data_IF_936072605948
#
_entry.id   IF_936072605948
#
_cell.length_a   1.000
_cell.length_b   1.000
_cell.length_c   1.000
_cell.angle_alpha   90.00
_cell.angle_beta   90.00
_cell.angle_gamma   90.00
#
_symmetry.space_group_name_H-M   'P 1'
#
loop_
_entity.id
_entity.type
_entity.pdbx_description
1 polymer ?
#
# COMPACT_ATOMS: atom_id res chain seq x y z
N UNK A 1 -19.81 -3.19 11.58
CA UNK A 1 -18.24 -3.78 11.17
C UNK A 1 -16.97 -3.06 10.84
N UNK A 2 -15.89 -3.58 11.73
CA UNK A 2 -14.81 -2.94 11.39
C UNK A 2 -14.20 -3.26 10.59
N UNK A 3 -14.06 -2.70 9.27
CA UNK A 3 -13.09 -2.97 8.26
C UNK A 3 -11.90 -2.55 7.69
N UNK A 4 -10.97 -3.15 7.71
CA UNK A 4 -9.40 -2.56 7.13
C UNK A 4 -9.64 -2.58 5.81
N UNK A 5 -9.50 -1.70 5.01
CA UNK A 5 -8.95 -1.47 3.33
C UNK A 5 -7.63 -1.31 3.46
N UNK A 6 -6.54 -1.82 2.88
CA UNK A 6 -5.53 -2.28 2.36
C UNK A 6 -5.31 -2.07 0.80
N UNK A 7 -5.37 -0.37 0.32
CA UNK A 7 -5.58 0.05 -1.12
C UNK A 7 -4.80 1.17 -1.25
N UNK A 8 -5.02 1.54 -2.66
CA UNK A 8 -4.26 2.77 -3.35
C UNK A 8 -5.81 3.95 -2.96
N UNK A 9 -5.52 4.86 -1.99
CA UNK A 9 -6.75 5.56 -1.53
C UNK A 9 -6.65 6.87 -3.31
N UNK A 10 -6.03 6.92 -3.61
CA UNK A 10 -6.07 7.93 -5.06
C UNK A 10 -7.24 6.56 -6.21
N UNK A 11 -7.17 5.63 -5.74
CA UNK A 11 -8.00 5.22 -7.17
C UNK A 11 -9.18 4.76 -7.20
N UNK A 12 -9.82 5.50 -7.74
CA UNK A 12 -11.59 6.03 -8.15
C UNK A 12 -12.22 4.41 -7.86
N UNK A 13 -11.58 3.05 -8.07
CA UNK A 13 -12.22 2.30 -7.94
C UNK A 13 -12.33 1.88 -6.80
N UNK A 14 -11.04 1.42 -5.66
CA UNK A 14 -10.75 1.68 -4.21
C UNK A 14 -11.84 2.65 -3.70
N UNK A 15 -12.26 4.21 -3.73
CA UNK A 15 -13.08 5.09 -3.25
C UNK A 15 -14.43 4.61 -3.65
N UNK A 16 -14.87 3.92 -4.66
CA UNK A 16 -16.14 3.54 -5.16
C UNK A 16 -16.52 2.19 -4.13
N UNK A 17 -15.42 1.44 -4.18
CA UNK A 17 -15.90 0.03 -3.05
C UNK A 17 -15.90 0.65 -1.94
N UNK A 18 -14.94 1.36 -1.62
CA UNK A 18 -15.25 1.42 -0.13
C UNK A 18 -16.12 2.51 0.36
N UNK A 19 -16.69 3.30 -0.40
CA UNK A 19 -17.97 4.17 -0.01
C UNK A 19 -18.95 3.35 -0.04
N UNK A 20 -19.39 2.27 -0.65
CA UNK A 20 -20.19 1.45 -0.65
C UNK A 20 -20.82 0.95 1.14
N UNK A 21 -19.49 0.52 1.93
CA UNK A 21 -19.45 -0.03 3.05
C UNK A 21 -19.54 1.24 3.81
N UNK A 22 -19.15 2.20 3.74
CA UNK A 22 -19.59 3.13 4.51
C UNK A 22 -20.53 4.31 4.39
N UNK A 23 -21.36 3.73 3.65
CA UNK A 23 -22.73 4.28 3.69
C UNK A 23 -23.88 3.58 4.30
N UNK A 24 -22.99 2.33 4.32
CA UNK A 24 -24.17 1.11 5.57
C UNK A 24 -24.09 1.15 6.77
N UNK A 25 -22.99 2.28 7.26
CA UNK A 25 -22.59 2.47 8.30
C UNK A 25 -21.64 1.49 8.87
N UNK A 26 -20.90 1.09 8.73
CA UNK A 26 -19.55 0.27 8.79
C UNK A 26 -18.18 1.28 9.14
N UNK A 27 -17.49 1.13 9.94
CA UNK A 27 -16.43 1.79 10.73
C UNK A 27 -15.18 0.73 9.66
N UNK A 28 -15.21 2.41 8.64
CA UNK A 28 -14.41 2.11 7.50
C UNK A 28 -12.84 2.31 7.58
N UNK A 29 -11.84 1.67 7.92
CA UNK A 29 -10.66 2.07 7.94
C UNK A 29 -9.54 1.52 6.92
N UNK A 30 -8.68 2.81 6.30
CA UNK A 30 -8.00 2.79 5.10
C UNK A 30 -6.87 2.95 5.54
N UNK A 31 -6.06 1.42 4.82
CA UNK A 31 -4.59 1.76 4.93
C UNK A 31 -3.85 1.70 3.47
N UNK A 32 -3.01 2.94 3.19
CA UNK A 32 -2.62 3.23 1.82
C UNK A 32 -1.42 3.50 1.90
N UNK A 33 -0.45 3.10 0.44
CA UNK A 33 0.55 3.48 0.56
C UNK A 33 1.30 4.28 -0.28
N UNK A 34 0.39 5.70 -0.20
CA UNK A 34 0.36 6.93 -0.89
C UNK A 34 -0.28 8.04 -0.14
N UNK A 35 -0.49 9.06 0.00
CA UNK A 35 -0.81 10.43 0.35
C UNK A 35 -1.93 10.73 -0.30
N UNK A 36 -3.21 10.56 0.40
CA UNK A 36 -4.38 11.15 -0.20
C UNK A 36 -4.88 11.65 0.40
N UNK A 37 -6.47 12.14 0.05
CA UNK A 37 -7.75 12.40 1.09
C UNK A 37 -8.55 11.82 -0.20
N UNK A 38 -9.79 10.96 -0.27
CA UNK A 38 -10.49 9.67 -0.45
C UNK A 38 -11.71 10.74 -1.05
N UNK A 39 -11.95 11.87 0.18
CA UNK A 39 -12.90 12.24 0.04
C UNK A 39 -14.07 11.67 0.91
N UNK A 40 -14.09 10.34 1.90
CA UNK A 40 -15.15 9.36 2.13
C UNK A 40 -14.96 10.04 4.48
N UNK A 41 -16.15 9.98 4.86
CA UNK A 41 -15.98 9.56 6.17
C UNK A 41 -15.34 8.73 6.72
N UNK A 42 -14.61 8.39 6.50
CA UNK A 42 -13.20 7.08 7.44
C UNK A 42 -13.42 7.47 8.69
N UNK A 43 -13.46 6.22 9.48
CA UNK A 43 -12.97 6.37 11.06
C UNK A 43 -11.45 6.49 11.11
N UNK A 44 -10.61 5.90 9.92
CA UNK A 44 -8.86 5.98 9.99
C UNK A 44 -8.47 6.35 8.53
N UNK A 45 -7.78 6.47 8.66
CA UNK A 45 -6.56 6.90 7.47
C UNK A 45 -5.22 6.88 7.90
N UNK A 46 -4.28 5.39 7.54
CA UNK A 46 -3.32 5.30 7.60
C UNK A 46 -2.23 5.36 6.47
N UNK A 47 -1.37 6.05 6.44
CA UNK A 47 -0.36 5.88 5.11
C UNK A 47 0.97 4.79 5.81
N UNK A 48 1.30 4.09 4.90
CA UNK A 48 1.94 2.89 5.04
C UNK A 48 3.01 3.36 3.86
N UNK A 49 3.94 3.80 3.76
CA UNK A 49 4.68 4.20 2.64
C UNK A 49 5.74 2.82 2.64
N UNK A 50 5.57 2.20 1.13
CA UNK A 50 6.63 1.66 0.70
C UNK A 50 7.28 1.77 -0.58
N UNK A 51 8.50 0.96 -1.18
CA UNK A 51 9.83 1.69 -1.19
C UNK A 51 9.11 2.06 -2.99
N UNK A 52 9.40 3.10 -3.32
CA UNK A 52 8.44 3.62 -4.80
C UNK A 52 7.66 4.36 -4.94
N UNK A 53 6.67 4.22 -3.42
CA UNK A 53 4.98 5.45 -3.87
C UNK A 53 5.57 6.58 -3.68
N UNK A 54 7.36 6.89 -2.77
CA UNK A 54 7.54 8.36 -2.75
C UNK A 54 8.67 8.99 -4.24
N UNK A 55 8.87 8.08 -5.57
CA UNK A 55 9.84 8.53 -6.17
C UNK A 55 9.24 8.93 -7.44
N UNK A 56 8.03 9.52 -7.38
CA UNK A 56 6.79 10.01 -8.30
C UNK A 56 5.84 11.60 -8.09
N UNK A 57 7.15 12.21 -7.74
CA UNK A 57 6.72 13.76 -8.19
C UNK A 57 7.97 14.70 -8.02
N UNK A 58 8.95 14.45 -8.43
CA UNK A 58 9.56 15.74 -8.35
C UNK A 58 9.39 16.77 -9.69
N UNK A 59 8.73 17.12 -9.71
CA UNK A 59 8.65 18.09 -11.24
C UNK A 59 9.41 18.97 -10.81
N UNK A 60 10.79 18.83 -11.62
CA UNK A 60 11.67 19.62 -11.97
C UNK A 60 12.03 19.74 -13.21
N UNK A 61 11.19 20.14 -14.26
CA UNK A 61 11.62 19.98 -16.10
C UNK A 61 12.91 19.88 -16.19
N UNK A 62 14.30 19.00 -15.73
CA UNK A 62 15.35 18.97 -15.97
C UNK A 62 15.06 18.76 -17.54
N UNK A 63 15.67 19.63 -18.52
CA UNK A 63 15.60 19.27 -19.76
C UNK A 63 16.51 18.34 -19.98
N UNK A 64 15.42 17.83 -21.05
CA UNK A 64 15.96 16.19 -21.85
C UNK A 64 17.64 15.99 -22.87
N UNK A 65 18.46 16.16 -21.94
CA UNK A 65 19.43 15.76 -22.89
C UNK A 65 19.04 14.37 -23.70
N UNK A 66 19.03 14.40 -24.66
CA UNK A 66 19.05 13.33 -25.50
C UNK A 66 20.17 12.46 -25.77
N UNK A 67 20.39 11.39 -24.91
CA UNK A 67 21.91 11.06 -24.80
C UNK A 67 22.18 9.43 -24.35
N UNK A 68 21.95 8.44 -25.36
CA UNK A 68 22.70 7.09 -25.36
C UNK A 68 22.24 6.16 -23.83
N UNK A 69 20.90 6.21 -23.39
CA UNK A 69 20.77 5.55 -22.26
C UNK A 69 19.91 4.13 -22.92
N UNK A 70 20.38 3.17 -23.69
CA UNK A 70 19.76 1.55 -24.28
C UNK A 70 19.07 0.97 -23.25
N UNK A 71 18.43 0.17 -23.82
CA UNK A 71 17.75 -1.31 -23.18
C UNK A 71 18.37 -1.80 -22.05
N UNK A 72 19.77 -1.66 -21.56
CA UNK A 72 20.12 -1.50 -20.90
C UNK A 72 19.92 -0.82 -19.42
N UNK A 73 19.74 0.48 -19.66
CA UNK A 73 18.89 0.97 -18.69
C UNK A 73 17.75 1.22 -17.86
N UNK A 74 16.90 0.00 -19.37
CA UNK A 74 15.74 -0.48 -18.92
C UNK A 74 15.79 -1.48 -18.00
N UNK A 75 16.54 -2.24 -18.40
CA UNK A 75 16.90 -3.57 -17.42
C UNK A 75 17.14 -3.62 -16.45
N UNK A 76 18.17 -2.78 -15.91
CA UNK A 76 18.99 -1.86 -14.55
C UNK A 76 17.48 -1.75 -13.50
N UNK A 77 17.10 -0.96 -14.14
CA UNK A 77 15.84 0.18 -13.58
C UNK A 77 14.88 -1.01 -13.07
N UNK A 78 14.76 -2.00 -13.92
CA UNK A 78 14.02 -3.30 -13.67
C UNK A 78 14.20 -4.03 -12.79
N UNK A 79 15.22 -4.67 -13.09
CA UNK A 79 15.79 -5.59 -11.95
C UNK A 79 16.01 -4.78 -10.46
N UNK A 80 16.26 -3.38 -10.36
CA UNK A 80 16.78 -2.89 -9.36
C UNK A 80 14.85 -2.42 -8.52
N UNK A 81 14.03 -2.69 -9.11
CA UNK A 81 12.59 -2.46 -8.97
C UNK A 81 12.28 -3.87 -7.99
N UNK A 82 12.73 -4.96 -9.55
CA UNK A 82 12.18 -6.45 -8.65
C UNK A 82 13.01 -7.07 -7.03
N UNK A 83 14.46 -6.58 -7.47
CA UNK A 83 15.24 -6.80 -6.02
C UNK A 83 14.78 -5.84 -4.69
N UNK A 84 14.35 -4.55 -4.82
CA UNK A 84 14.17 -3.87 -3.71
C UNK A 84 12.64 -3.39 -3.24
N UNK A 85 12.18 -4.45 -3.81
CA UNK A 85 10.24 -4.44 -3.53
C UNK A 85 10.54 -5.49 -2.40
N UNK A 86 11.15 -6.80 -2.73
CA UNK A 86 11.28 -7.80 -1.00
C UNK A 86 12.02 -7.01 -0.17
N UNK A 87 12.41 -5.76 0.05
CA UNK A 87 13.35 -5.42 1.04
C UNK A 87 12.74 -4.57 1.94
N UNK A 88 11.96 -3.78 1.54
CA UNK A 88 11.14 -2.71 1.76
C UNK A 88 9.71 -2.80 2.64
N UNK A 89 9.36 -4.77 2.18
CA UNK A 89 7.83 -5.35 2.36
C UNK A 89 8.20 -5.33 3.73
N UNK A 90 8.92 -6.08 4.77
CA UNK A 90 9.25 -6.30 5.79
C UNK A 90 8.64 -5.13 7.20
N UNK A 91 9.26 -4.57 6.69
CA UNK A 91 9.16 -2.93 7.84
C UNK A 91 7.47 -2.65 7.84
N UNK A 92 7.30 -2.40 6.24
CA UNK A 92 5.82 -2.18 6.36
C UNK A 92 4.89 -2.92 6.58
N UNK A 93 4.92 -4.37 6.30
CA UNK A 93 4.24 -5.44 6.77
C UNK A 93 4.06 -5.58 8.39
N UNK A 94 5.21 -5.40 9.19
CA UNK A 94 5.12 -5.01 10.75
C UNK A 94 4.52 -3.72 10.94
N UNK A 95 4.49 -2.55 10.61
CA UNK A 95 3.36 -1.59 10.85
C UNK A 95 2.23 -1.37 10.47
N UNK A 96 1.80 -2.45 9.30
CA UNK A 96 -0.02 -2.80 9.22
C UNK A 96 0.02 -4.03 9.97
N UNK A 97 0.66 -5.16 10.71
CA UNK A 97 0.42 -5.85 11.81
C UNK A 97 0.15 -4.83 13.01
N UNK A 98 0.63 -3.99 13.04
CA UNK A 98 0.50 -3.14 14.53
C UNK A 98 -0.59 -2.73 14.23
N UNK A 99 -1.04 -1.95 13.01
CA UNK A 99 -2.12 -0.91 12.54
C UNK A 99 -3.02 -2.41 12.60
N UNK A 100 -3.38 -3.44 12.18
CA UNK A 100 -4.36 -4.58 12.63
C UNK A 100 -4.31 -4.93 13.86
N UNK A 101 -3.43 -4.96 15.00
CA UNK A 101 -3.49 -5.37 15.99
C UNK A 101 -4.36 -4.35 17.35
N UNK A 102 -3.86 -2.64 16.60
CA UNK A 102 -4.77 -2.08 17.36
C UNK A 102 -6.42 -1.81 17.01
N UNK A 103 -6.15 -1.84 15.99
CA UNK A 103 -7.84 -2.02 15.55
C UNK A 103 -8.83 -2.76 15.63
N UNK A 104 -8.22 -3.79 15.65
CA UNK A 104 -8.73 -5.48 15.47
C UNK A 104 -10.11 -5.20 14.64
N UNK A 105 -9.99 -5.15 13.05
CA UNK A 105 -11.10 -5.52 12.56
C UNK A 105 -11.52 -6.94 12.25
N UNK A 106 -13.00 -6.68 11.92
CA UNK A 106 -13.17 -7.91 11.99
C UNK A 106 -13.23 -8.75 10.53
N UNK A 107 -12.51 -7.55 9.59
CA UNK A 107 -12.14 -7.77 8.16
C UNK A 107 -11.15 -6.77 7.94
N UNK A 108 -10.27 -7.67 7.00
CA UNK A 108 -9.13 -7.09 6.15
C UNK A 108 -9.46 -6.99 5.17
N UNK A 109 -9.41 -5.79 3.93
CA UNK A 109 -9.54 -6.41 2.87
C UNK A 109 -8.95 -6.09 1.58
N UNK A 110 -7.60 -6.71 1.07
CA UNK A 110 -7.03 -5.81 0.39
C UNK A 110 -7.15 -5.89 -0.92
N UNK A 111 -7.42 -4.63 -1.64
CA UNK A 111 -7.81 -4.71 -3.12
C UNK A 111 -6.51 -4.50 -4.02
N UNK A 112 -7.02 -5.55 -5.29
CA UNK A 112 -5.65 -5.12 -6.07
C UNK A 112 -4.85 -4.43 -6.24
N UNK A 113 -3.07 -5.40 -6.07
CA UNK A 113 -2.20 -5.15 -5.87
C UNK A 113 -1.28 -4.56 -6.73
N UNK A 114 -0.14 -3.80 -6.86
CA UNK A 114 1.55 -4.08 -5.66
C UNK A 114 1.70 -3.22 -4.67
N UNK A 115 2.27 -4.01 -3.79
CA UNK A 115 2.71 -4.02 -2.81
C UNK A 115 2.15 -4.16 -1.48
N UNK A 116 0.14 -3.64 -1.52
CA UNK A 116 -0.31 -3.19 -0.58
C UNK A 116 -1.13 -4.94 0.13
N UNK A 117 -1.29 -5.46 -0.88
CA UNK A 117 -1.94 -6.85 -0.75
C UNK A 117 -1.07 -8.35 -0.31
N UNK A 118 0.58 -7.51 -0.87
CA UNK A 118 1.18 -8.68 -0.08
C UNK A 118 1.74 -7.95 0.89
N UNK A 119 1.44 -7.00 1.41
CA UNK A 119 1.70 -6.92 3.08
C UNK A 119 1.08 -7.37 4.11
N UNK A 120 -0.82 -7.11 3.41
CA UNK A 120 -1.64 -8.00 4.02
C UNK A 120 -1.51 -9.87 4.06
N UNK A 121 -0.68 -9.88 3.15
CA UNK A 121 -0.35 -11.62 3.30
C UNK A 121 0.75 -11.88 4.42
N UNK A 122 1.46 -10.68 4.07
CA UNK A 122 3.29 -10.62 5.23
C UNK A 122 2.40 -10.81 6.70
N UNK A 123 1.33 -9.72 6.97
CA UNK A 123 0.87 -9.28 8.35
C UNK A 123 0.45 -10.39 8.86
N UNK A 124 0.07 -11.96 8.36
CA UNK A 124 -0.31 -12.99 8.74
C UNK A 124 0.40 -14.56 8.91
N UNK A 125 1.74 -13.86 8.38
CA UNK A 125 2.77 -14.80 9.04
C UNK A 125 3.46 -15.19 9.71
N UNK A 126 2.93 -13.79 10.62
CA UNK A 126 4.03 -14.30 12.23
C UNK A 126 3.29 -14.65 12.92
N UNK A 127 2.05 -15.57 12.80
CA UNK A 127 1.40 -16.21 13.74
C UNK A 127 1.87 -17.82 13.78
N UNK A 128 2.56 -18.09 13.33
CA UNK A 128 2.94 -19.74 13.46
C UNK A 128 4.46 -19.95 13.50
N UNK A 129 4.81 -20.44 14.36
CA UNK A 129 6.15 -20.91 15.46
C UNK A 129 6.26 -20.48 16.78
N UNK A 130 5.43 -20.92 17.94
CA UNK A 130 5.28 -20.69 19.24
C UNK A 130 4.83 -22.52 19.43
N UNK A 131 5.25 -23.43 19.00
CA UNK A 131 4.50 -24.74 19.68
C UNK A 131 5.03 -25.79 19.19
N UNK A 132 6.19 -25.91 20.01
CA UNK A 132 7.10 -27.88 20.02
C UNK A 132 8.56 -27.81 20.26
#
# INVERSE_FOLDING_TARGET
MRILYVADGRSPTAVNWIRYFVDQGHEVHLATTFPCNPGLPLASLTEIPVAFSSVKASDRPAQVRKGIWGASAVGLRTAVRQMLGPLTLPGAARKLSDLVSRLSPDLVHAMRIPYEGMLAGLSRGEEGHAEQ
#
